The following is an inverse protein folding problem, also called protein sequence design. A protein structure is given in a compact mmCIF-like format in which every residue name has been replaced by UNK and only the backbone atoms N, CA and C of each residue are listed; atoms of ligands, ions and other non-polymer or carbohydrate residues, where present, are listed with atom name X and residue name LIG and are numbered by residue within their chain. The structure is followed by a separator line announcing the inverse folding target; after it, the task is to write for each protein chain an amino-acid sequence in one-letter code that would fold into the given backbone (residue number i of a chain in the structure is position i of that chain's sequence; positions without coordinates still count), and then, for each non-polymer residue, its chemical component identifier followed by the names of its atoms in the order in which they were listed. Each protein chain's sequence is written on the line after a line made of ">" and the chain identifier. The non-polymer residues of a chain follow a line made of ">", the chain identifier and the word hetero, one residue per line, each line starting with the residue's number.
data_IF_120763488601
#
_entry.id   IF_120763488601
#
_cell.length_a   1.000
_cell.length_b   1.000
_cell.length_c   1.000
_cell.angle_alpha   90.00
_cell.angle_beta   90.00
_cell.angle_gamma   90.00
#
_symmetry.space_group_name_H-M   'P 1'
#
loop_
_entity.id
_entity.type
_entity.pdbx_description
1 polymer ?
#
# COMPACT_ATOMS: atom_id res chain seq x y z
N UNK A 1 13.18 12.66 -60.91
CA UNK A 1 14.12 12.89 -59.87
C UNK A 1 13.99 13.62 -58.80
N UNK A 2 13.84 15.49 -58.77
CA UNK A 2 13.81 15.76 -57.51
C UNK A 2 12.57 15.82 -56.41
N UNK A 3 11.88 15.93 -57.84
CA UNK A 3 10.00 15.91 -57.21
C UNK A 3 9.64 14.71 -56.04
N UNK A 4 10.50 13.40 -56.46
CA UNK A 4 10.46 12.05 -55.70
C UNK A 4 11.51 12.22 -54.25
N UNK A 5 12.23 13.34 -54.51
CA UNK A 5 12.91 12.99 -52.83
C UNK A 5 12.26 14.06 -52.38
N UNK A 6 11.79 15.33 -52.70
CA UNK A 6 10.62 15.77 -51.99
C UNK A 6 9.62 15.24 -51.49
N UNK A 7 9.08 14.47 -52.13
CA UNK A 7 7.80 13.82 -51.52
C UNK A 7 8.25 12.55 -50.50
N UNK A 8 9.52 12.09 -50.95
CA UNK A 8 10.08 11.21 -49.43
C UNK A 8 10.64 12.18 -47.98
N UNK A 9 11.02 13.33 -48.46
CA UNK A 9 11.60 13.90 -47.15
C UNK A 9 10.34 14.11 -46.58
N UNK A 10 9.42 14.95 -47.29
CA UNK A 10 8.00 15.39 -46.55
C UNK A 10 7.61 14.49 -45.43
N UNK A 11 6.91 12.91 -46.62
CA UNK A 11 6.84 12.32 -45.99
C UNK A 11 7.43 11.50 -44.77
N UNK A 12 8.90 11.40 -44.85
CA UNK A 12 9.72 11.31 -43.65
C UNK A 12 9.27 12.12 -42.76
N UNK A 13 9.28 13.53 -43.23
CA UNK A 13 9.06 14.39 -41.82
C UNK A 13 7.86 14.41 -40.98
N UNK A 14 6.70 13.89 -41.96
CA UNK A 14 5.52 14.09 -41.40
C UNK A 14 5.08 12.65 -40.53
N UNK A 15 5.85 11.59 -41.45
CA UNK A 15 5.76 10.44 -40.32
C UNK A 15 6.76 10.61 -38.80
N UNK A 16 8.16 11.16 -38.98
CA UNK A 16 8.79 11.24 -37.73
C UNK A 16 7.81 12.37 -36.83
N UNK A 17 7.19 13.05 -37.25
CA UNK A 17 6.16 14.31 -36.68
C UNK A 17 5.02 13.57 -36.14
N UNK A 18 4.37 12.71 -36.57
CA UNK A 18 3.29 11.96 -36.28
C UNK A 18 3.78 10.42 -35.26
N UNK A 19 4.84 10.01 -35.02
CA UNK A 19 6.14 9.87 -34.44
C UNK A 19 6.02 10.60 -32.51
N UNK A 20 6.48 11.67 -32.99
CA UNK A 20 6.27 12.66 -31.59
C UNK A 20 5.20 12.36 -30.12
N UNK A 21 5.49 12.27 -29.00
CA UNK A 21 4.56 12.04 -28.06
C UNK A 21 3.75 13.27 -28.05
N UNK A 22 2.28 13.21 -27.80
CA UNK A 22 1.61 14.62 -27.64
C UNK A 22 2.00 15.28 -26.57
N UNK A 23 2.00 16.41 -26.48
CA UNK A 23 2.28 17.73 -25.58
C UNK A 23 1.44 17.01 -24.07
N UNK A 24 1.98 16.84 -22.68
CA UNK A 24 1.51 16.48 -21.77
C UNK A 24 0.08 17.39 -21.12
N UNK A 25 -0.83 17.09 -20.49
CA UNK A 25 -1.21 17.87 -19.64
C UNK A 25 -0.97 18.13 -18.37
N UNK A 26 -0.88 19.81 -18.69
CA UNK A 26 -0.16 20.51 -17.47
C UNK A 26 1.31 20.28 -17.09
N UNK A 27 1.76 19.59 -18.51
CA UNK A 27 3.57 19.31 -18.02
C UNK A 27 3.51 17.98 -17.73
N UNK A 28 2.53 17.46 -17.03
CA UNK A 28 2.45 15.64 -15.80
C UNK A 28 1.77 14.69 -16.41
N UNK A 29 0.62 14.20 -16.95
CA UNK A 29 -0.42 13.57 -17.32
C UNK A 29 0.03 13.55 -18.84
N UNK A 30 0.56 12.36 -18.96
CA UNK A 30 0.54 11.96 -20.69
C UNK A 30 -0.41 11.67 -21.15
N UNK A 31 -1.03 11.93 -22.75
CA UNK A 31 -1.89 11.36 -23.41
C UNK A 31 -1.61 10.42 -24.41
N UNK A 32 -3.05 9.81 -25.12
CA UNK A 32 -3.25 8.72 -26.20
C UNK A 32 -2.07 9.27 -27.66
N UNK A 33 -0.98 8.41 -27.79
CA UNK A 33 -0.24 8.55 -29.18
C UNK A 33 -0.98 7.39 -30.05
N UNK A 34 0.10 8.14 -31.15
CA UNK A 34 -0.54 6.61 -32.13
C UNK A 34 -0.19 5.32 -31.73
N UNK A 35 1.13 4.73 -30.55
CA UNK A 35 0.85 3.51 -30.35
C UNK A 35 0.14 3.63 -29.08
N UNK A 36 -0.67 4.30 -28.86
CA UNK A 36 -1.35 3.92 -27.85
C UNK A 36 -2.26 2.40 -27.69
N UNK A 37 -3.23 2.53 -28.61
CA UNK A 37 -3.62 1.22 -28.84
C UNK A 37 -3.39 -0.13 -28.80
N UNK A 38 -1.67 -0.27 -29.31
CA UNK A 38 -0.92 -0.87 -29.59
C UNK A 38 -0.64 -1.66 -28.55
N UNK A 39 -0.08 -0.98 -27.47
CA UNK A 39 0.49 -0.80 -26.33
C UNK A 39 -0.49 -1.52 -25.40
N UNK A 40 -1.91 -0.61 -25.46
CA UNK A 40 -3.18 -1.11 -24.45
C UNK A 40 -3.46 -2.65 -24.80
N UNK A 41 -3.74 -2.80 -26.06
CA UNK A 41 -3.83 -4.54 -25.91
C UNK A 41 -2.88 -5.16 -25.80
N UNK A 42 -1.95 -5.23 -26.24
CA UNK A 42 -0.81 -5.90 -25.88
C UNK A 42 -0.48 -5.92 -24.44
N UNK A 43 -0.11 -5.03 -23.17
CA UNK A 43 -0.25 -5.15 -22.28
C UNK A 43 -1.33 -5.74 -21.34
N UNK A 44 -2.72 -5.36 -21.94
CA UNK A 44 -3.53 -5.87 -21.69
C UNK A 44 -3.42 -7.36 -21.95
N UNK A 45 -3.39 -7.82 -22.51
CA UNK A 45 -3.22 -9.38 -23.30
C UNK A 45 -1.97 -10.10 -22.28
N UNK A 46 -0.89 -9.44 -21.83
CA UNK A 46 -0.08 -10.04 -21.29
C UNK A 46 -0.60 -9.95 -19.92
N UNK A 47 -0.95 -9.07 -18.89
CA UNK A 47 -1.75 -9.34 -17.60
C UNK A 47 -2.78 -10.30 -17.74
N UNK A 48 -3.77 -10.82 -18.76
CA UNK A 48 -4.71 -11.70 -18.95
C UNK A 48 -4.05 -13.21 -18.88
N UNK A 49 -2.87 -13.08 -19.82
CA UNK A 49 -2.08 -14.06 -19.85
C UNK A 49 -1.99 -14.92 -17.99
N UNK A 50 -0.30 -13.60 -18.19
CA UNK A 50 -0.30 -13.93 -16.67
C UNK A 50 -1.15 -13.82 -15.25
N UNK A 51 -2.03 -13.39 -15.30
CA UNK A 51 -3.34 -14.07 -14.43
C UNK A 51 -4.00 -15.42 -14.80
N UNK A 52 -3.94 -15.39 -15.93
CA UNK A 52 -4.61 -17.32 -16.19
C UNK A 52 -3.40 -18.28 -15.79
N UNK A 53 -1.41 -17.95 -15.87
CA UNK A 53 -1.10 -19.00 -15.62
C UNK A 53 -0.77 -18.74 -14.14
N UNK A 54 -0.81 -17.51 -13.33
CA UNK A 54 -0.96 -17.13 -11.84
C UNK A 54 -2.31 -17.54 -10.67
N UNK A 55 -3.16 -17.96 -11.77
CA UNK A 55 -4.78 -18.47 -11.04
C UNK A 55 -4.29 -19.73 -11.20
N UNK A 56 -3.42 -20.74 -11.73
CA UNK A 56 -3.31 -22.10 -11.68
C UNK A 56 -3.50 -22.62 -10.20
N UNK A 57 -3.36 -22.48 -8.88
CA UNK A 57 -2.75 -22.42 -7.67
C UNK A 57 -3.99 -21.81 -6.65
N UNK A 58 -5.26 -21.51 -7.45
CA UNK A 58 -6.43 -21.18 -6.38
C UNK A 58 -6.98 -22.06 -5.51
N UNK A 59 -6.43 -23.36 -5.24
CA UNK A 59 -6.69 -23.95 -4.17
C UNK A 59 -6.20 -23.56 -3.05
N UNK A 60 -6.37 -24.28 -1.60
CA UNK A 60 -5.50 -23.97 -0.12
C UNK A 60 -4.22 -25.25 -0.86
N UNK A 61 -3.11 -24.31 -1.12
CA UNK A 61 -2.49 -24.85 -1.88
C UNK A 61 -1.80 -25.91 -1.20
N UNK A 62 -1.24 -27.20 -1.24
CA UNK A 62 -0.47 -27.98 -1.03
C UNK A 62 1.08 -27.70 -0.49
N UNK A 63 2.08 -28.11 1.01
CA UNK A 63 3.02 -28.14 0.92
C UNK A 63 3.60 -27.26 -0.73
N UNK A 64 4.03 -27.95 -1.35
CA UNK A 64 4.68 -28.18 -2.83
C UNK A 64 4.46 -26.66 -3.64
N UNK A 65 3.45 -26.09 -3.23
CA UNK A 65 2.91 -24.84 -4.28
C UNK A 65 3.38 -23.44 -3.25
N UNK A 66 3.88 -23.44 -1.78
CA UNK A 66 4.23 -22.99 -1.25
C UNK A 66 5.96 -22.78 -1.24
N UNK A 67 6.33 -23.68 -1.98
CA UNK A 67 7.59 -24.07 -2.43
C UNK A 67 7.83 -23.31 -3.85
N UNK A 68 7.28 -23.18 -4.20
CA UNK A 68 7.21 -23.04 -5.89
C UNK A 68 7.19 -21.18 -5.97
N UNK A 69 6.34 -20.62 -5.12
CA UNK A 69 5.96 -19.24 -4.82
C UNK A 69 7.30 -18.74 -4.44
N UNK A 70 8.19 -19.24 -3.15
CA UNK A 70 8.77 -18.64 -2.56
C UNK A 70 10.44 -18.23 -3.95
N UNK A 71 10.45 -19.21 -4.61
CA UNK A 71 11.60 -19.31 -5.89
C UNK A 71 11.45 -18.36 -6.96
N UNK A 72 11.30 -17.07 -6.89
CA UNK A 72 11.73 -16.20 -8.06
C UNK A 72 10.50 -15.83 -9.34
N UNK A 73 9.02 -16.10 -8.15
CA UNK A 73 8.25 -15.17 -9.01
C UNK A 73 7.87 -13.74 -8.71
N UNK A 74 7.98 -12.91 -9.55
CA UNK A 74 7.74 -11.24 -9.14
C UNK A 74 6.14 -11.06 -8.72
N UNK A 75 5.67 -11.12 -7.79
CA UNK A 75 4.31 -10.49 -7.24
C UNK A 75 3.62 -9.36 -8.11
N UNK A 76 2.52 -9.38 -8.36
CA UNK A 76 2.10 -8.30 -8.78
C UNK A 76 2.11 -8.41 -10.05
N UNK A 77 1.00 -7.27 -11.37
CA UNK A 77 -0.09 -8.32 -12.48
C UNK A 77 -0.06 -9.00 -12.39
N UNK A 78 -0.78 -9.60 -11.62
CA UNK A 78 -1.67 -10.65 -11.61
C UNK A 78 -1.61 -12.03 -11.01
N UNK A 79 -0.10 -11.66 -10.36
CA UNK A 79 0.38 -13.37 -9.21
C UNK A 79 0.47 -12.68 -8.18
N UNK A 80 0.07 -13.55 -7.03
CA UNK A 80 0.01 -13.20 -5.52
C UNK A 80 1.49 -13.02 -5.06
N UNK A 81 1.39 -12.31 -4.18
CA UNK A 81 2.98 -11.98 -3.53
C UNK A 81 3.04 -13.14 -2.40
N UNK A 82 2.23 -13.62 -2.05
CA UNK A 82 2.43 -14.76 -0.80
C UNK A 82 1.49 -15.85 -1.46
N UNK A 83 1.56 -17.10 -0.75
CA UNK A 83 0.46 -18.44 -1.17
C UNK A 83 -0.71 -18.42 -0.54
N UNK A 84 -0.25 -18.18 0.78
CA UNK A 84 -1.37 -18.42 1.85
C UNK A 84 -1.76 -16.70 2.24
N UNK A 85 -3.30 -16.51 3.28
CA UNK A 85 -3.20 -14.90 3.90
C UNK A 85 -2.95 -14.95 4.83
N UNK A 86 -2.36 -15.85 5.88
CA UNK A 86 -1.56 -16.26 6.65
C UNK A 86 -0.23 -15.76 6.71
N UNK A 87 0.41 -15.97 5.55
CA UNK A 87 1.60 -15.19 5.19
C UNK A 87 1.72 -13.97 4.80
N UNK A 88 0.30 -13.45 4.16
CA UNK A 88 0.19 -12.26 3.63
C UNK A 88 -0.02 -11.69 5.47
N UNK A 89 -0.41 -12.06 6.33
CA UNK A 89 -0.95 -11.06 7.46
C UNK A 89 0.32 -11.22 8.74
N UNK A 90 0.90 -12.31 8.26
CA UNK A 90 2.67 -12.82 9.92
C UNK A 90 3.56 -11.42 9.35
N UNK A 91 3.92 -10.87 9.95
CA UNK A 91 5.59 -9.92 9.94
C UNK A 91 5.81 -10.85 8.64
N UNK A 92 6.31 -9.88 8.10
CA UNK A 92 7.57 -9.68 6.40
C UNK A 92 8.98 -9.71 7.03
N UNK A 93 9.23 -10.36 6.18
CA UNK A 93 10.83 -10.40 6.34
C UNK A 93 11.54 -9.03 5.25
N UNK A 94 11.96 -8.29 6.30
CA UNK A 94 12.59 -6.82 5.32
C UNK A 94 14.04 -7.38 5.06
N UNK A 95 14.22 -6.66 3.60
CA UNK A 95 15.11 -6.49 2.98
C UNK A 95 16.32 -5.59 3.32
N UNK A 96 17.71 -6.33 3.00
CA UNK A 96 18.68 -5.18 3.76
C UNK A 96 18.69 -3.73 3.36
N UNK A 97 17.47 -3.33 2.39
CA UNK A 97 17.70 -1.89 1.94
C UNK A 97 17.51 -1.16 2.49
N UNK A 98 17.47 0.21 3.05
CA UNK A 98 17.47 0.97 4.22
C UNK A 98 16.20 0.98 4.14
N UNK A 99 15.58 1.44 2.82
CA UNK A 99 14.16 1.68 2.29
C UNK A 99 13.05 0.42 2.30
N UNK A 100 13.18 -0.47 2.91
CA UNK A 100 12.69 -2.08 3.30
C UNK A 100 11.90 -1.11 3.94
N UNK A 101 10.49 -1.59 4.20
CA UNK A 101 9.11 -1.27 4.45
C UNK A 101 8.33 -2.76 4.54
N UNK A 102 7.92 -3.10 6.05
CA UNK A 102 6.45 -3.92 6.81
C UNK A 102 5.31 -2.97 7.22
N UNK A 103 4.39 -3.13 6.54
CA UNK A 103 3.88 -1.63 7.18
C UNK A 103 2.25 -2.06 7.68
N UNK A 104 1.77 -1.86 8.16
CA UNK A 104 0.32 -2.00 9.07
C UNK A 104 -0.52 -0.68 9.12
N UNK A 105 -1.82 -0.41 8.36
CA UNK A 105 -2.34 1.25 8.71
C UNK A 105 -3.83 0.34 9.24
N UNK A 106 -4.91 1.01 10.25
CA UNK A 106 -5.90 1.45 10.57
C UNK A 106 -6.47 2.98 10.67
N UNK A 107 -7.33 3.01 10.16
CA UNK A 107 -8.51 3.99 9.77
C UNK A 107 -9.98 3.83 10.63
N UNK A 108 -10.60 4.26 11.19
CA UNK A 108 -11.82 4.06 11.41
C UNK A 108 -12.07 5.15 12.11
N UNK A 109 -13.89 5.41 11.65
CA UNK A 109 -14.60 6.83 12.63
C UNK A 109 -15.77 6.21 12.39
N UNK A 110 -16.94 7.40 13.38
CA UNK A 110 -18.49 7.30 13.34
C UNK A 110 -18.72 8.10 13.20
N UNK A 111 -20.28 8.22 13.03
CA UNK A 111 -21.25 9.81 12.79
C UNK A 111 -21.04 10.45 14.04
N UNK A 112 -20.52 9.71 15.08
CA UNK A 112 -20.08 10.84 16.32
C UNK A 112 -19.17 11.41 16.71
N UNK A 113 -18.35 11.38 15.73
CA UNK A 113 -17.11 12.39 15.55
C UNK A 113 -15.80 11.68 16.46
N UNK A 114 -16.05 10.24 16.73
CA UNK A 114 -15.04 9.66 17.05
C UNK A 114 -14.16 9.13 16.27
N UNK A 115 -12.80 9.26 16.13
CA UNK A 115 -12.23 8.44 15.52
C UNK A 115 -10.51 7.90 15.72
N UNK A 116 -9.99 6.96 14.97
CA UNK A 116 -8.83 6.49 15.24
C UNK A 116 -7.99 5.86 13.83
N UNK A 117 -6.75 6.41 14.11
CA UNK A 117 -5.87 6.14 12.88
C UNK A 117 -4.67 5.50 13.65
N UNK A 118 -4.44 4.42 13.42
CA UNK A 118 -3.39 3.77 14.04
C UNK A 118 -1.95 2.76 13.00
N UNK A 119 -0.89 3.31 13.02
CA UNK A 119 0.06 2.72 12.34
C UNK A 119 1.36 2.35 12.54
N UNK A 120 1.95 1.00 12.34
CA UNK A 120 3.21 0.72 12.20
C UNK A 120 3.59 0.64 10.65
N UNK A 121 5.01 0.82 10.21
CA UNK A 121 6.02 0.46 9.56
C UNK A 121 7.57 0.26 10.18
N UNK A 122 7.71 -1.01 10.47
CA UNK A 122 8.81 -1.64 10.44
C UNK A 122 10.12 -1.30 9.19
N UNK A 123 10.91 -1.19 9.81
CA UNK A 123 11.96 -0.68 8.81
C UNK A 123 12.94 -1.27 9.20
N UNK A 124 13.74 -1.69 8.49
CA UNK A 124 15.81 -2.09 9.30
C UNK A 124 16.37 -1.63 10.45
N UNK A 125 16.81 -2.42 11.27
CA UNK A 125 17.62 -1.88 12.21
C UNK A 125 16.85 -1.56 13.51
N UNK A 126 15.47 -2.61 13.60
CA UNK A 126 14.83 -2.26 14.41
C UNK A 126 14.14 -0.82 14.72
N UNK A 127 14.06 -0.27 13.33
CA UNK A 127 13.29 1.33 13.99
C UNK A 127 11.51 0.59 13.10
N UNK A 128 10.85 1.50 13.85
CA UNK A 128 9.15 1.82 13.38
C UNK A 128 9.07 3.14 13.47
N UNK A 129 8.72 3.06 12.06
CA UNK A 129 7.56 4.36 11.94
C UNK A 129 6.14 4.24 12.65
N UNK A 130 5.72 4.93 13.39
CA UNK A 130 4.36 4.79 14.30
C UNK A 130 3.75 5.89 14.86
N UNK A 131 2.47 6.01 14.50
CA UNK A 131 1.67 7.20 14.58
C UNK A 131 0.42 6.22 15.32
N UNK A 132 -0.41 6.92 16.05
CA UNK A 132 -1.37 6.64 16.90
C UNK A 132 -1.88 8.24 17.43
N UNK A 133 -3.80 8.27 16.74
CA UNK A 133 -4.23 9.37 16.61
C UNK A 133 -5.70 8.49 17.25
N UNK A 134 -6.10 9.31 18.61
CA UNK A 134 -7.78 8.70 19.19
C UNK A 134 -8.38 10.61 19.54
N UNK A 135 -9.46 10.38 18.35
CA UNK A 135 -10.46 11.41 18.58
C UNK A 135 -11.56 10.92 19.40
N UNK A 136 -11.71 11.63 20.84
CA UNK A 136 -13.36 11.86 21.38
C UNK A 136 -13.63 13.40 21.64
N UNK A 137 -14.65 13.47 21.21
CA UNK A 137 -15.77 14.72 21.02
C UNK A 137 -15.31 15.45 22.27
N UNK A 138 -15.31 15.26 23.04
CA UNK A 138 -15.18 15.80 24.70
C UNK A 138 -13.70 15.79 25.51
N UNK A 139 -12.74 15.37 24.53
CA UNK A 139 -11.51 15.03 25.10
C UNK A 139 -10.43 15.76 24.39
N UNK A 140 -10.58 15.64 22.91
CA UNK A 140 -9.71 16.44 22.02
C UNK A 140 -9.11 15.16 20.96
N UNK A 141 -8.03 15.52 20.72
CA UNK A 141 -7.29 14.72 19.66
C UNK A 141 -5.96 14.30 20.72
N UNK A 142 -6.36 13.24 21.15
CA UNK A 142 -4.69 12.37 21.38
C UNK A 142 -3.72 12.19 20.46
N UNK A 143 -2.72 12.63 20.79
CA UNK A 143 -1.57 11.93 19.45
C UNK A 143 -0.25 11.51 20.49
N UNK A 144 0.72 10.42 20.27
CA UNK A 144 1.84 9.95 20.77
C UNK A 144 2.53 11.20 21.50
N UNK A 145 3.43 11.01 22.59
CA UNK A 145 4.34 12.16 22.93
C UNK A 145 5.45 13.27 21.83
N UNK A 146 5.84 11.94 20.86
CA UNK A 146 7.01 12.59 19.69
C UNK A 146 6.06 13.47 18.74
N UNK A 147 5.25 13.05 18.57
CA UNK A 147 4.49 14.17 17.56
C UNK A 147 4.84 15.39 16.77
N UNK A 148 5.23 15.53 15.75
CA UNK A 148 4.76 14.68 14.85
C UNK A 148 5.88 13.67 14.18
N UNK A 149 6.94 13.51 15.35
CA UNK A 149 7.87 12.56 14.90
C UNK A 149 7.87 11.34 15.15
N UNK A 150 7.31 10.33 14.31
CA UNK A 150 7.06 8.45 13.97
C UNK A 150 8.63 8.13 14.20
N UNK A 151 9.20 8.24 14.70
CA UNK A 151 10.27 7.28 15.21
C UNK A 151 10.72 6.80 16.15
N UNK A 152 9.81 5.45 16.36
CA UNK A 152 10.21 4.27 17.29
C UNK A 152 11.58 3.29 17.41
N UNK A 153 11.72 2.67 18.18
CA UNK A 153 12.30 2.25 18.56
C UNK A 153 11.71 0.64 19.07
N UNK A 154 11.97 -0.70 18.33
CA UNK A 154 11.48 -1.92 18.81
C UNK A 154 12.20 -3.15 18.57
N UNK A 155 11.88 -4.08 18.80
CA UNK A 155 12.77 -5.35 18.97
C UNK A 155 12.63 -5.79 17.39
N UNK A 156 12.24 -5.69 16.27
CA UNK A 156 12.47 -5.35 14.92
C UNK A 156 11.46 -6.92 14.81
N UNK A 157 10.35 -7.58 15.27
CA UNK A 157 9.65 -8.94 14.82
C UNK A 157 8.49 -7.79 15.41
N UNK A 158 7.89 -7.42 15.56
CA UNK A 158 6.46 -6.95 15.87
C UNK A 158 5.97 -5.58 15.09
N UNK A 159 4.68 -5.22 14.84
CA UNK A 159 4.20 -4.01 14.67
C UNK A 159 3.72 -3.27 15.76
N UNK A 160 4.95 -3.00 16.45
CA UNK A 160 5.02 -1.93 17.66
C UNK A 160 5.81 -1.64 18.09
N UNK A 161 5.78 -0.62 19.00
CA UNK A 161 7.05 0.04 19.76
C UNK A 161 6.15 0.67 21.05
N UNK A 162 7.29 1.28 21.73
CA UNK A 162 6.92 2.00 22.92
C UNK A 162 5.19 2.23 23.43
N UNK A 163 4.63 1.00 23.81
CA UNK A 163 3.66 1.31 24.41
C UNK A 163 2.34 0.76 23.24
N UNK A 164 2.71 0.98 21.74
CA UNK A 164 2.11 0.71 20.68
C UNK A 164 2.44 -0.80 20.53
N UNK A 165 1.30 -1.88 20.36
CA UNK A 165 1.21 -3.01 19.84
C UNK A 165 -0.31 -3.26 18.76
N UNK A 166 0.35 -3.90 17.88
CA UNK A 166 -0.64 -4.22 16.67
C UNK A 166 -0.33 -5.42 16.25
N UNK A 167 -1.37 -6.07 16.11
CA UNK A 167 -1.23 -8.07 16.57
C UNK A 167 -1.98 -8.60 15.48
N UNK A 168 -1.87 -9.35 14.11
CA UNK A 168 -2.75 -10.40 14.10
C UNK A 168 -3.55 -11.39 15.05
N UNK A 169 -4.73 -11.73 15.20
CA UNK A 169 -5.10 -12.78 15.62
C UNK A 169 -5.43 -13.63 14.66
N UNK A 170 -6.64 -13.53 14.33
CA UNK A 170 -6.93 -14.49 12.97
C UNK A 170 -7.23 -13.87 11.46
N UNK A 171 -5.84 -14.19 10.70
CA UNK A 171 -5.59 -13.73 9.28
C UNK A 171 -7.33 -13.21 8.24
N UNK A 172 -6.74 -11.88 8.11
CA UNK A 172 -7.74 -11.80 7.22
C UNK A 172 -9.29 -11.11 8.03
N UNK A 173 -9.40 -11.81 9.40
CA UNK A 173 -10.46 -11.70 9.83
C UNK A 173 -10.64 -10.55 11.35
N UNK A 174 -9.48 -10.64 12.41
CA UNK A 174 -9.12 -10.03 13.35
C UNK A 174 -7.83 -9.53 13.72
N UNK A 175 -7.41 -8.74 14.38
CA UNK A 175 -6.53 -7.63 14.75
C UNK A 175 -6.94 -6.88 15.92
N UNK A 176 -6.13 -7.33 16.33
CA UNK A 176 -5.37 -6.33 18.35
C UNK A 176 -4.75 -5.29 18.09
N UNK A 177 -5.78 -4.11 18.30
CA UNK A 177 -5.16 -2.42 18.47
C UNK A 177 -5.21 -2.63 19.88
N UNK A 178 -3.32 -2.03 20.36
CA UNK A 178 -3.49 -2.04 22.18
C UNK A 178 -2.33 -1.04 22.21
N UNK A 179 -2.49 -0.06 23.14
CA UNK A 179 -1.88 1.08 23.29
C UNK A 179 -1.92 0.91 25.08
N UNK A 180 -0.55 1.24 25.65
CA UNK A 180 -0.55 1.50 27.06
C UNK A 180 0.75 2.47 27.71
N UNK A 181 0.06 4.24 27.41
CA UNK A 181 1.28 5.01 27.64
C UNK A 181 1.01 6.22 27.56
N UNK A 182 1.45 7.45 27.90
CA UNK A 182 0.84 8.89 27.76
C UNK A 182 0.62 9.50 26.62
N UNK A 183 -0.10 10.30 26.43
CA UNK A 183 -0.33 10.99 24.64
C UNK A 183 -0.54 12.38 25.75
N UNK A 184 -0.28 13.04 24.51
CA UNK A 184 -1.14 15.02 24.08
C UNK A 184 -1.78 15.22 23.25
N UNK A 185 -2.53 16.39 24.02
CA UNK A 185 -3.17 16.66 22.99
C UNK A 185 -2.90 17.31 21.94
N UNK A 186 -3.22 17.35 20.77
CA UNK A 186 -3.21 18.28 19.51
C UNK A 186 -3.18 19.72 19.84
N UNK A 187 -2.67 20.64 19.74
CA UNK A 187 -2.51 22.12 20.29
C UNK A 187 -2.05 22.33 21.25
N UNK A 188 -1.91 21.36 21.85
CA UNK A 188 -1.01 21.40 23.68
C UNK A 188 -0.23 20.51 23.88
N UNK A 189 1.11 20.90 23.50
CA UNK A 189 2.14 19.78 23.26
C UNK A 189 2.85 19.33 24.83
N UNK A 190 2.51 20.32 25.69
CA UNK A 190 2.55 20.24 27.29
C UNK A 190 1.71 19.30 27.91
N UNK A 191 0.44 19.01 27.36
CA UNK A 191 -0.47 17.89 28.08
C UNK A 191 0.24 16.50 28.24
N UNK A 192 -0.06 16.11 29.72
CA UNK A 192 0.45 14.54 29.29
C UNK A 192 -1.23 14.03 30.22
N UNK A 193 -1.86 12.81 29.13
CA UNK A 193 -2.83 12.01 29.47
C UNK A 193 -2.28 10.83 29.88
N UNK A 194 -2.60 9.94 30.75
CA UNK A 194 -2.72 8.70 30.77
C UNK A 194 -3.68 7.79 29.74
N UNK A 195 -3.14 6.89 28.89
CA UNK A 195 -3.86 6.52 27.72
C UNK A 195 -4.10 5.01 27.99
N UNK A 196 -4.84 4.02 27.92
CA UNK A 196 -4.70 2.83 27.58
C UNK A 196 -5.98 2.29 26.27
N UNK A 197 -5.85 1.86 25.31
CA UNK A 197 -6.24 1.73 24.14
C UNK A 197 -6.60 0.25 24.46
N UNK A 198 -8.01 -0.80 24.24
CA UNK A 198 -7.68 -2.13 24.04
C UNK A 198 -9.09 -2.01 22.81
N UNK A 199 -8.51 -2.24 21.52
CA UNK A 199 -9.17 -2.41 20.47
C UNK A 199 -9.66 -3.36 19.73
N UNK A 200 -10.59 -4.10 19.30
CA UNK A 200 -10.27 -5.35 17.71
C UNK A 200 -11.01 -4.78 16.68
N UNK A 201 -9.77 -4.67 15.53
CA UNK A 201 -10.50 -4.83 14.10
C UNK A 201 -10.79 -6.00 14.06
N UNK A 202 -12.71 -6.24 13.23
CA UNK A 202 -12.99 -7.36 12.91
C UNK A 202 -13.65 -6.93 11.53
N UNK A 203 -13.48 -8.31 10.49
CA UNK A 203 -13.89 -8.28 9.15
C UNK A 203 -14.76 -9.54 8.77
N UNK A 204 -15.88 -9.53 8.28
CA UNK A 204 -16.67 -11.05 7.43
C UNK A 204 -16.15 -10.23 6.04
N UNK A 205 -15.41 -9.11 5.23
CA UNK A 205 -15.70 -9.15 3.78
C UNK A 205 -14.61 -9.29 3.32
N UNK A 206 -14.71 -9.49 1.89
CA UNK A 206 -13.39 -10.17 1.18
C UNK A 206 -12.64 -8.77 1.31
N UNK A 207 -11.16 -8.88 0.99
CA UNK A 207 -10.20 -7.95 1.06
C UNK A 207 -9.88 -8.00 0.20
N UNK A 208 -9.20 -6.71 -0.74
CA UNK A 208 -8.75 -6.32 -1.89
C UNK A 208 -7.29 -6.39 -2.40
N UNK A 209 -6.94 -7.63 -2.84
CA UNK A 209 -5.36 -7.75 -3.08
C UNK A 209 -5.14 -6.91 -4.27
N UNK A 210 -4.27 -5.71 -4.49
CA UNK A 210 -3.54 -5.08 -5.64
C UNK A 210 -3.04 -5.72 -6.76
N UNK A 211 -1.96 -6.82 -5.71
CA UNK A 211 -1.28 -7.92 -7.07
C UNK A 211 -2.39 -8.45 -7.53
N UNK A 212 -3.50 -8.70 -7.52
CA UNK A 212 -4.35 -9.76 -7.87
C UNK A 212 -5.56 -9.08 -8.66
N UNK A 213 -6.26 -8.20 -7.82
CA UNK A 213 -7.67 -8.07 -7.78
C UNK A 213 -7.94 -6.59 -8.61
N UNK A 214 -7.01 -5.85 -9.20
CA UNK A 214 -7.01 -4.33 -10.02
C UNK A 214 -7.51 -5.29 -11.04
N UNK A 215 -8.26 -4.08 -11.84
CA UNK A 215 -8.95 -4.35 -13.21
C UNK A 215 -7.75 -4.49 -14.27
N UNK A 216 -7.78 -5.37 -15.19
CA UNK A 216 -6.65 -5.65 -16.22
C UNK A 216 -6.88 -4.15 -17.11
N UNK A 217 -8.14 -3.66 -17.66
CA UNK A 217 -7.98 -2.71 -18.55
C UNK A 217 -7.35 -1.42 -18.11
N UNK A 218 -7.95 -1.37 -16.95
CA UNK A 218 -7.58 0.09 -15.89
C UNK A 218 -5.91 0.24 -16.27
N UNK A 219 -5.45 -1.11 -15.47
CA UNK A 219 -3.83 -1.29 -15.60
C UNK A 219 -3.03 -1.02 -17.22
N UNK A 220 -3.82 -1.89 -18.07
CA UNK A 220 -3.12 -1.70 -19.26
C UNK A 220 -2.97 -0.33 -19.60
N UNK A 221 -4.43 0.35 -19.49
CA UNK A 221 -4.41 1.73 -20.08
C UNK A 221 -3.58 3.08 -19.03
N UNK A 222 -3.59 2.71 -17.73
CA UNK A 222 -2.34 3.61 -17.47
C UNK A 222 -0.86 2.96 -17.95
N UNK A 223 -0.91 1.77 -18.13
CA UNK A 223 1.17 1.67 -18.45
C UNK A 223 0.84 1.86 -20.02
N UNK A 224 -0.03 2.15 -21.04
CA UNK A 224 -0.23 2.50 -22.19
C UNK A 224 -0.29 3.83 -22.38
N UNK A 225 -0.48 4.64 -21.68
CA UNK A 225 -0.43 5.90 -21.48
C UNK A 225 1.39 6.69 -21.58
N UNK A 226 2.28 5.87 -20.63
CA UNK A 226 3.37 6.24 -20.70
C UNK A 226 4.03 5.72 -21.70
N UNK A 227 5.19 6.53 -21.51
CA UNK A 227 6.28 6.40 -22.70
C UNK A 227 6.71 5.07 -22.46
N UNK A 228 6.92 3.85 -23.12
CA UNK A 228 7.37 2.68 -22.82
C UNK A 228 9.04 2.52 -22.95
N UNK A 229 9.95 2.60 -22.25
CA UNK A 229 11.28 2.33 -22.36
C UNK A 229 11.99 1.37 -21.42
N UNK A 230 13.15 0.75 -21.49
CA UNK A 230 13.81 0.00 -20.44
C UNK A 230 13.66 0.91 -18.85
N UNK A 231 14.15 2.00 -18.88
CA UNK A 231 13.66 2.66 -17.88
C UNK A 231 12.72 2.82 -16.91
N UNK A 232 11.79 2.81 -17.83
CA UNK A 232 10.19 3.04 -16.81
C UNK A 232 9.89 1.50 -16.95
N UNK A 233 10.00 0.40 -17.34
CA UNK A 233 9.89 -0.71 -16.88
C UNK A 233 10.73 -1.02 -15.45
N UNK A 234 11.88 -1.20 -15.47
CA UNK A 234 13.05 -0.84 -14.39
C UNK A 234 12.22 -0.43 -13.36
N UNK A 235 12.12 0.59 -13.45
CA UNK A 235 11.34 2.05 -12.17
C UNK A 235 9.69 1.51 -11.75
N UNK A 236 9.09 0.94 -12.89
CA UNK A 236 7.85 -0.02 -12.61
C UNK A 236 8.23 -1.56 -11.24
N UNK A 237 9.05 -1.79 -11.87
CA UNK A 237 9.34 -3.45 -11.26
C UNK A 237 10.17 -2.63 -9.64
N UNK A 238 10.50 -1.68 -9.65
CA UNK A 238 11.30 -1.03 -8.33
C UNK A 238 10.29 -0.50 -7.60
N UNK A 239 9.19 -0.11 -8.12
CA UNK A 239 8.26 0.97 -7.49
C UNK A 239 7.21 -0.15 -6.71
N UNK A 240 7.11 -1.46 -7.33
CA UNK A 240 6.28 -2.53 -7.18
C UNK A 240 6.68 -2.62 -5.26
N UNK A 241 5.12 -2.39 -4.88
CA UNK A 241 4.67 -2.61 -3.42
C UNK A 241 3.48 -3.41 -3.68
N UNK A 242 4.14 -4.74 -2.83
CA UNK A 242 2.74 -5.28 -2.38
C UNK A 242 1.67 -4.73 -1.36
N UNK A 243 0.90 -4.60 -1.56
CA UNK A 243 -0.58 -4.08 -0.68
C UNK A 243 -1.80 -4.54 -0.83
N UNK A 244 -2.55 -4.96 0.71
CA UNK A 244 -3.97 -5.51 0.33
C UNK A 244 -4.78 -4.37 1.22
N UNK A 245 -5.84 -4.12 0.96
CA UNK A 245 -7.07 -3.28 2.00
C UNK A 245 -8.25 -4.32 2.42
N UNK A 246 -8.31 -3.83 3.38
CA UNK A 246 -9.85 -4.80 4.13
C UNK A 246 -10.72 -3.64 4.80
N UNK A 247 -12.16 -3.44 4.63
CA UNK A 247 -13.48 -2.86 4.92
C UNK A 247 -13.56 -3.84 6.51
N UNK A 248 -13.51 -3.17 7.55
CA UNK A 248 -14.49 -3.95 8.81
C UNK A 248 -14.90 -2.84 9.90
N UNK A 249 -14.50 -3.05 10.97
CA UNK A 249 -15.09 -2.63 12.33
C UNK A 249 -13.91 -2.62 13.73
N UNK A 250 -13.66 -1.79 14.41
CA UNK A 250 -13.46 -1.42 15.39
C UNK A 250 -13.87 -1.51 16.33
N UNK A 251 -13.95 -2.03 17.40
CA UNK A 251 -14.75 -2.19 17.94
C UNK A 251 -13.70 -2.57 19.53
N UNK A 252 -13.90 -1.34 21.16
CA UNK A 252 -13.25 -2.14 21.75
C UNK A 252 -13.52 -0.45 23.02
N UNK A 253 -12.24 -0.20 23.78
CA UNK A 253 -12.60 0.38 24.61
C UNK A 253 -11.06 1.87 24.50
N UNK A 254 -10.79 2.69 24.75
CA UNK A 254 -10.39 4.07 25.20
C UNK A 254 -10.13 4.27 26.46
N UNK A 255 -9.48 4.48 27.47
CA UNK A 255 -9.99 4.84 28.95
C UNK A 255 -8.44 5.87 28.67
N UNK A 256 -8.82 7.12 29.20
CA UNK A 256 -7.82 8.18 29.28
C UNK A 256 -8.16 9.06 30.72
N UNK A 257 -7.08 9.24 31.77
CA UNK A 257 -6.52 9.44 32.73
C UNK A 257 -7.94 8.46 34.09
N UNK A 258 -8.21 7.92 33.66
CA UNK A 258 -8.85 6.75 34.24
C UNK A 258 -10.40 6.35 33.68
N UNK A 259 -10.72 7.50 32.60
CA UNK A 259 -12.11 7.46 32.60
C UNK A 259 -12.50 6.77 30.91
N UNK A 260 -13.33 5.38 31.32
CA UNK A 260 -13.71 4.85 29.71
C UNK A 260 -14.50 5.59 28.86
N UNK A 261 -14.20 5.50 27.67
CA UNK A 261 -14.59 5.92 26.33
C UNK A 261 -15.18 4.18 25.13
N UNK A 262 -16.02 3.82 25.05
CA UNK A 262 -16.38 2.86 24.06
C UNK A 262 -16.33 3.08 22.77
N UNK A 263 -15.50 2.89 22.10
CA UNK A 263 -15.03 3.08 20.67
C UNK A 263 -16.14 1.84 19.51
N UNK A 264 -16.85 2.57 19.09
CA UNK A 264 -17.65 1.14 17.43
C UNK A 264 -17.53 2.41 16.16
N UNK A 265 -16.48 1.77 15.75
CA UNK A 265 -16.35 2.82 14.63
C UNK A 265 -16.27 1.43 13.20
N UNK A 266 -16.65 2.22 11.95
CA UNK A 266 -16.67 1.64 10.41
C UNK A 266 -14.88 2.00 10.35
N UNK A 267 -14.55 1.08 10.00
CA UNK A 267 -12.90 1.14 9.65
C UNK A 267 -12.51 0.63 8.57
N UNK A 268 -11.26 0.89 8.17
CA UNK A 268 -10.63 0.53 6.79
C UNK A 268 -8.95 0.10 7.22
N UNK A 269 -8.43 -1.37 7.10
CA UNK A 269 -7.20 -1.79 7.24
C UNK A 269 -6.14 -1.79 6.01
N UNK A 270 -5.15 -1.57 5.62
CA UNK A 270 -3.79 -2.16 4.93
C UNK A 270 -3.13 -2.35 5.39
N UNK A 271 -2.36 -3.27 4.64
CA UNK A 271 -0.62 -3.60 5.24
C UNK A 271 -0.08 -3.94 3.80
N UNK A 272 1.17 -3.62 3.72
CA UNK A 272 2.02 -3.28 2.65
C UNK A 272 3.13 -3.39 2.94
N UNK A 273 3.49 -4.35 2.50
CA UNK A 273 5.63 -4.53 2.09
C UNK A 273 5.88 -4.54 0.37
N UNK A 274 6.95 -4.07 0.68
CA UNK A 274 7.99 -4.20 -0.37
C UNK A 274 9.70 -4.06 0.08
N UNK A 275 10.37 -4.51 -0.99
CA UNK A 275 12.32 -4.30 -1.14
C UNK A 275 12.70 -3.05 -0.64
N UNK A 276 11.83 -2.42 -1.95
CA UNK A 276 12.34 -1.00 -1.52
C UNK A 276 11.09 0.13 -1.62
N UNK A 277 10.97 1.13 -0.81
CA UNK A 277 10.09 2.12 -0.99
C UNK A 277 10.47 3.27 -1.17
N UNK A 278 10.44 4.10 -2.66
CA UNK A 278 10.79 4.98 -2.97
C UNK A 278 9.90 6.08 -3.26
N UNK A 279 9.38 7.08 -2.50
CA UNK A 279 8.30 7.56 -2.73
C UNK A 279 8.84 8.98 -3.54
N UNK A 280 9.78 9.19 -3.73
CA UNK A 280 10.34 10.06 -4.75
C UNK A 280 10.09 10.15 -6.36
N UNK A 281 9.55 8.56 -6.51
CA UNK A 281 9.45 8.24 -7.66
C UNK A 281 7.63 9.10 -8.47
N UNK A 282 6.98 9.71 -7.77
CA UNK A 282 6.12 10.20 -7.86
C UNK A 282 6.60 11.96 -8.33
N UNK A 283 7.51 12.09 -8.05
CA UNK A 283 7.57 13.76 -7.69
C UNK A 283 8.33 14.04 -9.42
N UNK A 284 8.43 13.21 -10.32
CA UNK A 284 9.16 13.86 -11.71
C UNK A 284 8.35 13.61 -12.45
#
# INVERSE_FOLDING_TARGET
>A
MLGVMICLAVGTWFWLWSMLPPSRILGVYSRPGLWFPVKLVFFYFLLRLRRLMGSGGGGEGTEKEEEKLVVGATAGYGVKSKPTVKMMECVQQLSEHPKAIDAVYFNAANSSGNYLVAATARRPQGIINGLLFIRIPNVGILQLPRMPDTLMFGDGDQFGAEGLRITPVTPMVEWKIQYDGTMKLQGSPLSQHHVELDVTFTSDQPYFDFDTDMDAWTLARSVALEPWSPQYFHNLKLAHQTHYEQMGRLEGTVVVDGRPHVLRLDSMRDHSYANVLDRQASLR
#
